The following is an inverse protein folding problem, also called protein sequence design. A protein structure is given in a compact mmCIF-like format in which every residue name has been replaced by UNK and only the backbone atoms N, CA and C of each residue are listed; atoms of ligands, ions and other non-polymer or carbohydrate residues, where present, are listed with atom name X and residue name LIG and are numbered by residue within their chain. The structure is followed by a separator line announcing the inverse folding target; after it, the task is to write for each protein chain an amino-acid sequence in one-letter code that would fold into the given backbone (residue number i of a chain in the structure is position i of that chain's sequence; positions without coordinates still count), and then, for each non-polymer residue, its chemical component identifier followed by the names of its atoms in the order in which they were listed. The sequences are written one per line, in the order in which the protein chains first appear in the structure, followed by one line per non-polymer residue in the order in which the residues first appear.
data_IF_987115066728
#
_entry.id   IF_987115066728
#
_cell.length_a   1.000
_cell.length_b   1.000
_cell.length_c   1.000
_cell.angle_alpha   90.00
_cell.angle_beta   90.00
_cell.angle_gamma   90.00
#
_symmetry.space_group_name_H-M   'P 1'
#
loop_
_entity.id
_entity.type
_entity.pdbx_description
1 polymer ?
#
# COMPACT_ATOMS: atom_id res chain seq x y z
N UNK A 1 22.90 0.69 89.25
CA UNK A 1 23.72 0.08 90.29
C UNK A 1 24.51 -1.21 89.71
N UNK A 2 25.80 -1.48 89.79
CA UNK A 2 26.47 -2.50 89.93
C UNK A 2 25.97 -3.39 90.04
N UNK A 3 26.16 -4.93 89.49
CA UNK A 3 27.84 -5.15 89.33
C UNK A 3 27.71 -6.44 88.37
N UNK A 4 29.09 -6.74 87.90
CA UNK A 4 29.72 -7.91 87.18
C UNK A 4 29.17 -9.42 87.65
N UNK A 5 29.27 -10.14 87.22
CA UNK A 5 30.14 -11.84 86.80
C UNK A 5 29.71 -12.89 85.74
N UNK A 6 31.43 -13.43 85.78
CA UNK A 6 32.12 -14.75 85.01
C UNK A 6 30.43 -15.33 84.59
N UNK A 7 30.82 -16.53 83.44
CA UNK A 7 31.60 -17.52 83.57
C UNK A 7 31.36 -18.46 82.34
N UNK A 8 32.93 -18.89 81.86
CA UNK A 8 33.49 -19.89 80.90
C UNK A 8 31.88 -20.70 80.62
N UNK A 9 31.65 -21.83 79.20
CA UNK A 9 32.66 -22.82 78.77
C UNK A 9 31.93 -23.43 77.37
N UNK A 10 33.45 -23.80 76.40
CA UNK A 10 33.58 -24.36 75.32
C UNK A 10 32.08 -25.36 74.98
N UNK A 11 32.10 -25.05 73.38
CA UNK A 11 32.25 -26.75 72.65
C UNK A 11 32.75 -26.35 71.18
N UNK A 12 32.94 -27.35 70.87
CA UNK A 12 33.72 -27.43 69.47
C UNK A 12 32.54 -27.88 68.53
N UNK A 13 32.58 -27.57 67.41
CA UNK A 13 31.80 -28.13 66.03
C UNK A 13 32.51 -27.41 64.74
N UNK A 14 33.57 -28.47 64.23
CA UNK A 14 33.72 -27.85 62.43
C UNK A 14 32.63 -28.96 61.84
N UNK A 15 32.03 -27.37 60.70
CA UNK A 15 31.66 -27.84 59.64
C UNK A 15 31.98 -27.27 58.37
N UNK A 16 32.25 -27.14 57.65
CA UNK A 16 32.33 -27.10 55.69
C UNK A 16 31.64 -26.26 55.54
N UNK A 17 31.93 -24.71 54.51
CA UNK A 17 31.28 -25.20 53.02
C UNK A 17 30.75 -23.97 53.09
N UNK A 18 31.20 -22.36 52.42
CA UNK A 18 30.49 -22.02 50.99
C UNK A 18 31.45 -20.81 50.75
N UNK A 19 32.28 -20.33 49.97
CA UNK A 19 32.57 -19.40 49.65
C UNK A 19 31.51 -18.99 48.32
N UNK A 20 30.45 -18.10 48.88
CA UNK A 20 30.02 -17.65 48.08
C UNK A 20 30.47 -16.23 46.78
N UNK A 21 30.58 -16.80 46.14
CA UNK A 21 31.15 -15.70 44.86
C UNK A 21 30.39 -14.37 44.68
N UNK A 22 30.80 -13.31 44.95
CA UNK A 22 30.49 -11.93 44.95
C UNK A 22 30.58 -11.57 42.95
N UNK A 23 29.12 -12.21 42.54
CA UNK A 23 28.70 -11.94 41.49
C UNK A 23 28.26 -10.15 40.97
N UNK A 24 29.36 -9.79 40.87
CA UNK A 24 29.64 -8.86 39.80
C UNK A 24 29.01 -9.08 38.85
N UNK A 25 27.95 -9.14 38.51
CA UNK A 25 27.00 -8.44 37.33
C UNK A 25 27.52 -6.93 36.62
N UNK A 26 28.58 -7.53 35.68
CA UNK A 26 29.13 -6.69 34.81
C UNK A 26 27.67 -6.45 33.87
N UNK A 27 26.99 -5.41 33.84
CA UNK A 27 26.19 -5.38 32.87
C UNK A 27 27.32 -4.90 31.44
N UNK A 28 27.32 -6.28 30.47
CA UNK A 28 28.34 -5.52 29.43
C UNK A 28 27.47 -4.17 28.57
N UNK A 29 27.55 -3.35 28.61
CA UNK A 29 26.59 -2.23 28.09
C UNK A 29 27.69 -2.42 26.98
N UNK A 30 26.41 -3.24 25.72
CA UNK A 30 26.88 -3.28 24.53
C UNK A 30 27.29 -1.72 23.90
N UNK A 31 28.57 -1.77 23.37
CA UNK A 31 29.03 -1.10 23.10
C UNK A 31 28.15 0.34 21.72
N UNK A 32 28.04 1.48 22.60
CA UNK A 32 27.30 2.86 22.00
C UNK A 32 27.02 2.68 20.67
N UNK A 33 28.14 2.52 20.07
CA UNK A 33 28.40 2.22 18.45
C UNK A 33 27.23 1.53 18.14
N UNK A 34 26.89 0.32 18.17
CA UNK A 34 25.71 -0.32 17.25
C UNK A 34 24.20 0.13 18.01
N UNK A 35 24.11 0.76 18.80
CA UNK A 35 22.58 1.28 19.38
C UNK A 35 22.86 2.52 18.30
N UNK A 36 23.94 3.20 18.45
CA UNK A 36 24.38 4.56 17.06
C UNK A 36 23.99 4.27 15.67
N UNK A 37 24.77 3.26 15.33
CA UNK A 37 24.49 3.00 13.58
C UNK A 37 22.99 2.60 13.55
N UNK A 38 22.39 1.85 14.44
CA UNK A 38 20.89 1.62 14.59
C UNK A 38 20.38 2.72 14.84
N UNK A 39 20.81 3.74 15.35
CA UNK A 39 19.83 4.98 15.26
C UNK A 39 20.13 6.30 14.02
N UNK A 40 21.28 5.90 13.75
CA UNK A 40 22.05 6.47 12.48
C UNK A 40 21.26 6.16 10.64
N UNK A 41 21.38 4.81 11.15
CA UNK A 41 20.28 4.19 9.96
C UNK A 41 18.96 4.52 9.84
N UNK A 42 18.58 4.43 11.05
CA UNK A 42 16.92 5.17 10.68
C UNK A 42 16.71 6.27 10.46
N UNK A 43 17.63 6.88 11.10
CA UNK A 43 17.47 8.20 10.91
C UNK A 43 17.47 8.94 9.19
N UNK A 44 19.10 8.49 8.87
CA UNK A 44 18.55 8.26 7.12
C UNK A 44 18.02 7.49 6.43
N UNK A 45 17.17 6.24 6.60
CA UNK A 45 16.17 6.29 5.60
C UNK A 45 14.90 6.89 5.96
N UNK A 46 14.58 7.63 7.37
CA UNK A 46 13.48 8.39 7.56
C UNK A 46 13.73 9.78 6.49
N UNK A 47 15.07 10.61 6.46
CA UNK A 47 15.34 11.89 5.39
C UNK A 47 15.33 11.19 4.16
N UNK A 48 15.62 10.42 3.99
CA UNK A 48 15.79 9.76 2.79
C UNK A 48 14.08 9.30 1.87
N UNK A 49 13.45 8.47 2.75
CA UNK A 49 11.99 8.94 2.30
C UNK A 49 11.46 9.72 2.49
N UNK A 50 11.78 11.46 3.07
CA UNK A 50 11.35 12.23 3.24
C UNK A 50 11.88 13.26 1.92
N UNK A 51 12.98 13.27 2.02
CA UNK A 51 13.44 14.08 0.58
C UNK A 51 12.76 13.05 -0.77
N UNK A 52 12.86 11.92 -0.90
CA UNK A 52 11.75 11.44 -1.83
C UNK A 52 10.40 11.72 -1.59
N UNK A 53 9.63 11.97 -1.01
CA UNK A 53 8.17 12.24 -0.82
C UNK A 53 8.43 13.97 -1.68
N UNK A 54 9.63 14.62 -1.27
CA UNK A 54 9.70 15.99 -1.99
C UNK A 54 9.91 16.11 -3.25
N UNK A 55 10.28 15.10 -3.83
CA UNK A 55 11.59 14.81 -5.38
C UNK A 55 12.15 14.90 -5.07
N UNK A 56 12.87 16.00 -4.07
CA UNK A 56 14.77 15.75 -3.64
C UNK A 56 15.15 14.43 -4.05
N UNK A 57 15.54 13.81 -5.03
CA UNK A 57 15.68 12.67 -5.62
C UNK A 57 17.49 12.66 -5.58
N UNK A 58 18.01 13.65 -5.51
CA UNK A 58 19.31 13.99 -5.27
C UNK A 58 19.70 13.92 -4.09
N UNK A 59 18.83 14.55 -2.76
CA UNK A 59 18.64 14.36 -1.40
C UNK A 59 18.80 12.99 -0.65
N UNK A 60 17.52 12.28 -1.35
CA UNK A 60 17.41 10.99 -1.08
C UNK A 60 18.26 10.04 -1.18
N UNK A 61 18.59 10.09 -2.44
CA UNK A 61 19.91 9.25 -3.00
C UNK A 61 20.93 8.95 -1.93
N UNK A 62 21.19 10.66 -1.54
CA UNK A 62 22.22 10.72 -0.63
C UNK A 62 22.43 9.99 0.64
N UNK A 63 20.70 10.27 1.25
CA UNK A 63 20.55 9.81 2.53
C UNK A 63 20.72 8.67 2.40
N UNK A 64 19.86 8.01 1.61
CA UNK A 64 19.49 6.13 1.35
C UNK A 64 21.04 5.52 1.05
N UNK A 65 22.10 6.53 0.23
CA UNK A 65 23.66 5.82 0.46
C UNK A 65 24.50 5.74 1.59
N UNK A 66 23.76 6.89 2.44
CA UNK A 66 24.47 7.11 4.01
C UNK A 66 23.95 5.96 4.77
N UNK A 67 22.40 5.30 4.84
CA UNK A 67 21.80 4.04 5.30
C UNK A 67 22.49 3.09 4.59
N UNK A 68 22.93 2.76 3.44
CA UNK A 68 23.90 1.78 3.26
C UNK A 68 25.18 1.35 3.94
N UNK A 69 25.62 2.75 3.98
CA UNK A 69 27.00 2.68 4.50
C UNK A 69 26.54 1.78 5.85
N UNK A 70 26.02 2.77 6.80
CA UNK A 70 25.96 1.91 8.00
C UNK A 70 26.10 0.41 8.27
N UNK A 71 25.30 -0.20 6.86
CA UNK A 71 24.73 -1.35 6.76
C UNK A 71 25.09 -1.64 5.11
N UNK A 72 25.91 -2.21 4.96
CA UNK A 72 26.51 -2.71 3.61
C UNK A 72 25.43 -3.70 3.07
N UNK A 73 25.02 -4.44 3.45
CA UNK A 73 24.18 -5.82 3.23
C UNK A 73 22.79 -5.16 3.55
N UNK A 74 22.15 -4.78 4.13
CA UNK A 74 20.78 -3.74 4.44
C UNK A 74 20.39 -4.15 2.97
N UNK A 75 19.37 -4.72 2.70
CA UNK A 75 18.57 -5.03 1.62
C UNK A 75 17.14 -3.57 1.25
N UNK A 76 17.04 -3.11 2.07
CA UNK A 76 15.92 -1.85 2.40
C UNK A 76 16.58 -0.95 1.92
N UNK A 77 17.91 -0.30 2.56
CA UNK A 77 18.86 0.99 1.79
C UNK A 77 19.25 0.22 0.19
N UNK A 78 19.90 -0.57 0.13
CA UNK A 78 19.92 -1.30 -1.46
C UNK A 78 19.09 -0.80 -2.20
N UNK A 79 17.70 -1.49 -1.99
CA UNK A 79 16.59 -1.28 -3.05
C UNK A 79 15.82 0.29 -2.77
N UNK A 80 15.99 1.26 -1.87
CA UNK A 80 15.59 2.03 -1.69
C UNK A 80 16.42 3.34 -2.41
N UNK A 81 18.39 3.05 -2.82
CA UNK A 81 19.22 3.32 -3.77
C UNK A 81 19.03 3.11 -5.16
N UNK A 82 18.79 1.93 -5.41
CA UNK A 82 17.99 1.49 -6.77
C UNK A 82 16.80 2.60 -7.32
N UNK A 83 15.83 2.43 -6.25
CA UNK A 83 14.17 3.15 -6.88
C UNK A 83 14.84 4.54 -7.07
N UNK A 84 15.61 5.08 -6.14
CA UNK A 84 15.92 6.62 -6.47
C UNK A 84 16.70 6.94 -7.81
N UNK A 85 17.54 6.08 -7.93
CA UNK A 85 18.26 5.97 -9.10
C UNK A 85 17.51 5.91 -10.48
N UNK A 86 16.83 4.51 -10.06
CA UNK A 86 15.78 4.45 -11.20
C UNK A 86 15.06 6.00 -11.62
N UNK A 87 14.55 6.45 -10.71
CA UNK A 87 13.47 8.24 -10.39
C UNK A 87 14.79 9.07 -11.07
N UNK A 88 15.95 9.25 -10.86
CA UNK A 88 16.81 9.90 -11.19
C UNK A 88 16.95 9.76 -12.92
N UNK A 89 17.63 8.37 -13.30
CA UNK A 89 17.32 7.68 -14.72
C UNK A 89 16.76 8.70 -15.32
N UNK A 90 15.63 8.17 -14.95
CA UNK A 90 14.36 8.73 -15.85
C UNK A 90 14.41 10.47 -16.01
N UNK A 91 14.12 11.11 -15.08
CA UNK A 91 14.12 12.51 -15.23
C UNK A 91 15.04 13.34 -15.83
N UNK A 92 16.24 12.26 -16.00
CA UNK A 92 17.64 12.63 -16.99
C UNK A 92 17.32 12.40 -18.39
N UNK A 93 16.83 10.88 -18.90
CA UNK A 93 16.35 10.63 -20.05
C UNK A 93 15.47 11.21 -20.64
N UNK A 94 14.32 11.92 -20.32
CA UNK A 94 13.11 12.37 -20.77
C UNK A 94 13.06 13.88 -20.73
N UNK A 95 14.58 14.81 -20.66
CA UNK A 95 15.05 15.92 -21.55
C UNK A 95 13.85 17.30 -20.15
N UNK A 96 13.95 17.26 -18.95
CA UNK A 96 14.01 18.61 -18.53
C UNK A 96 12.56 19.57 -18.58
N UNK A 97 11.14 19.32 -19.51
CA UNK A 97 10.55 19.50 -19.62
C UNK A 97 9.12 19.07 -18.67
N UNK A 98 8.94 17.93 -17.55
CA UNK A 98 7.86 17.62 -17.22
C UNK A 98 8.59 17.71 -15.82
N UNK A 99 7.46 18.79 -15.25
CA UNK A 99 7.76 19.04 -13.79
C UNK A 99 7.50 18.07 -12.90
N UNK A 100 6.32 17.08 -13.30
CA UNK A 100 5.42 16.46 -12.38
C UNK A 100 5.26 14.75 -13.02
N UNK A 101 5.56 13.88 -12.48
CA UNK A 101 5.82 12.69 -12.37
C UNK A 101 4.70 11.24 -11.67
N UNK A 102 3.93 10.80 -11.82
CA UNK A 102 2.94 10.36 -11.23
C UNK A 102 3.31 9.11 -10.32
N UNK A 103 4.02 8.95 -9.36
CA UNK A 103 4.73 7.46 -9.19
C UNK A 103 4.05 6.94 -7.64
N UNK A 104 3.71 6.02 -7.41
CA UNK A 104 2.93 5.42 -6.10
C UNK A 104 4.64 5.02 -5.24
N UNK A 105 4.45 5.36 -4.11
CA UNK A 105 5.17 4.80 -2.85
C UNK A 105 4.27 4.20 -2.15
N UNK A 106 4.48 2.65 -1.78
CA UNK A 106 3.69 1.70 -0.84
C UNK A 106 3.97 2.25 0.83
N UNK A 107 3.10 1.83 1.36
CA UNK A 107 3.09 2.53 3.01
C UNK A 107 3.22 1.54 3.59
N UNK A 108 4.02 0.71 3.28
CA UNK A 108 4.59 -0.92 3.85
C UNK A 108 6.10 -0.81 3.60
N UNK A 109 7.21 0.20 2.59
CA UNK A 109 8.09 0.22 2.60
C UNK A 109 8.89 -0.26 4.34
N UNK A 110 9.84 -1.37 4.03
CA UNK A 110 10.33 -1.97 4.96
C UNK A 110 10.53 -2.51 6.17
N UNK A 111 8.51 -3.08 5.63
CA UNK A 111 8.38 -4.08 6.63
C UNK A 111 8.79 -5.48 6.37
N UNK A 112 8.67 -6.38 6.94
CA UNK A 112 9.34 -8.01 6.06
C UNK A 112 7.93 -8.57 5.44
N UNK A 113 8.12 -8.88 4.12
CA UNK A 113 7.36 -9.74 3.44
C UNK A 113 6.87 -10.73 4.09
N UNK A 114 5.51 -10.96 4.84
CA UNK A 114 5.58 -12.37 5.23
C UNK A 114 5.38 -13.29 3.88
N UNK A 115 6.13 -14.38 4.30
CA UNK A 115 6.32 -15.71 2.81
C UNK A 115 4.54 -15.59 2.60
N UNK A 116 4.29 -15.97 1.23
CA UNK A 116 3.08 -16.98 0.75
C UNK A 116 2.98 -18.54 1.42
N UNK A 117 2.26 -18.71 2.06
CA UNK A 117 1.98 -20.06 2.32
C UNK A 117 1.09 -20.42 0.88
N UNK A 118 1.51 -21.27 0.22
CA UNK A 118 1.71 -21.59 -1.34
C UNK A 118 0.09 -21.48 -1.55
N UNK A 119 0.08 -20.88 -3.13
CA UNK A 119 -0.91 -20.76 -3.99
C UNK A 119 -2.43 -21.07 -3.60
N UNK A 120 -3.17 -20.12 -2.90
CA UNK A 120 -4.61 -20.50 -3.37
C UNK A 120 -4.27 -20.81 -4.98
N UNK A 121 -4.50 -21.00 -5.73
CA UNK A 121 -4.63 -21.28 -6.94
C UNK A 121 -6.43 -19.99 -7.22
N UNK A 122 -5.95 -18.89 -7.47
CA UNK A 122 -7.47 -18.02 -8.06
C UNK A 122 -7.96 -18.97 -9.27
N UNK A 123 -9.11 -19.09 -9.54
CA UNK A 123 -9.44 -19.98 -10.84
C UNK A 123 -8.70 -19.15 -11.95
N UNK A 124 -7.31 -20.43 -12.04
CA UNK A 124 -7.05 -20.58 -13.47
C UNK A 124 -8.40 -20.24 -14.92
N UNK A 125 -7.69 -19.28 -15.86
CA UNK A 125 -9.09 -19.42 -16.92
C UNK A 125 -8.95 -21.26 -17.41
N UNK A 126 -9.90 -21.81 -16.56
CA UNK A 126 -10.10 -23.12 -17.13
C UNK A 126 -11.42 -23.00 -17.40
N UNK A 127 -11.53 -23.07 -18.80
CA UNK A 127 -12.87 -23.38 -19.52
C UNK A 127 -13.69 -24.09 -18.32
N UNK A 128 -14.69 -23.99 -17.85
CA UNK A 128 -15.72 -24.53 -17.27
C UNK A 128 -15.92 -26.14 -18.46
N UNK A 129 -15.70 -27.36 -18.37
CA UNK A 129 -16.21 -28.07 -19.27
C UNK A 129 -17.62 -28.09 -19.22
N UNK A 130 -18.60 -27.74 -18.80
CA UNK A 130 -20.10 -27.08 -18.86
C UNK A 130 -20.76 -26.06 -18.57
N UNK A 131 -20.29 -25.14 -19.18
CA UNK A 131 -20.51 -23.37 -18.81
C UNK A 131 -19.85 -22.51 -19.35
N UNK A 132 -20.15 -21.66 -20.15
CA UNK A 132 -19.80 -20.79 -20.86
C UNK A 132 -18.81 -19.61 -20.18
N UNK A 133 -17.28 -19.64 -20.31
CA UNK A 133 -16.66 -18.49 -20.06
C UNK A 133 -17.12 -17.18 -20.65
N UNK A 134 -17.69 -16.46 -19.69
CA UNK A 134 -18.24 -15.31 -20.50
C UNK A 134 -17.44 -14.42 -20.29
N UNK A 135 -16.26 -14.45 -20.77
CA UNK A 135 -14.77 -13.56 -21.13
C UNK A 135 -14.21 -14.25 -21.96
N UNK A 136 -13.97 -12.94 -22.97
CA UNK A 136 -13.59 -13.54 -24.37
C UNK A 136 -11.96 -12.54 -24.01
N UNK A 137 -10.84 -13.83 -24.93
CA UNK A 137 -9.69 -13.23 -25.35
C UNK A 137 -8.51 -13.23 -24.58
N UNK A 138 -7.82 -12.81 -24.09
CA UNK A 138 -6.48 -13.17 -23.40
C UNK A 138 -6.41 -12.41 -22.00
N UNK A 139 -6.78 -11.27 -21.33
CA UNK A 139 -6.73 -10.52 -20.65
C UNK A 139 -8.27 -10.98 -19.77
N UNK A 140 -7.85 -10.96 -18.63
CA UNK A 140 -8.53 -10.76 -17.46
C UNK A 140 -8.76 -10.15 -16.82
N UNK A 141 -10.42 -9.82 -15.96
CA UNK A 141 -11.07 -9.18 -14.71
C UNK A 141 -9.38 -8.42 -13.91
N UNK A 142 -9.70 -7.20 -13.73
CA UNK A 142 -8.40 -6.40 -12.85
C UNK A 142 -8.76 -5.87 -12.14
N UNK A 143 -8.89 -5.64 -10.88
CA UNK A 143 -9.01 -4.38 -10.04
C UNK A 143 -7.56 -3.32 -9.92
N UNK A 144 -7.94 -1.93 -9.84
CA UNK A 144 -6.78 -1.10 -10.52
C UNK A 144 -6.03 -0.47 -8.80
N UNK A 145 -5.55 -2.23 -8.14
CA UNK A 145 -4.66 -1.94 -7.39
C UNK A 145 -3.34 -2.11 -7.16
N UNK A 146 -2.06 -1.42 -6.18
CA UNK A 146 -0.87 -2.04 -6.45
C UNK A 146 -1.23 -2.88 -6.40
N UNK A 147 0.05 -3.81 -7.10
CA UNK A 147 0.13 -6.04 -6.98
C UNK A 147 0.79 -6.03 -6.02
N UNK A 148 1.93 -5.06 -5.17
CA UNK A 148 3.02 -5.38 -4.24
C UNK A 148 2.21 -5.15 -3.21
N UNK A 149 1.36 -4.07 -3.10
CA UNK A 149 0.65 -4.14 -1.55
C UNK A 149 -0.33 -5.54 -0.93
N UNK A 150 0.68 -6.31 0.15
CA UNK A 150 -0.04 -7.60 0.85
C UNK A 150 -0.10 -6.71 2.39
N UNK A 151 -0.80 -7.07 2.96
CA UNK A 151 -2.04 -7.43 2.38
C UNK A 151 -2.80 -6.58 1.42
N UNK A 152 -3.72 -6.68 0.02
CA UNK A 152 -3.87 -6.21 -1.06
C UNK A 152 -5.19 -4.35 -0.25
N UNK A 153 -4.58 -3.95 0.19
CA UNK A 153 -4.90 -2.48 1.10
C UNK A 153 -4.40 -1.47 0.21
N UNK A 154 -5.46 -0.83 -0.16
CA UNK A 154 -5.53 0.49 -0.59
C UNK A 154 -5.82 1.35 0.32
N UNK A 155 -5.34 2.91 0.47
CA UNK A 155 -5.74 3.86 1.06
C UNK A 155 -5.83 5.13 0.33
N UNK A 156 -7.29 5.41 1.68
CA UNK A 156 -8.10 6.44 0.76
C UNK A 156 -8.06 8.01 2.20
N UNK A 157 -8.49 9.33 1.77
CA UNK A 157 -8.66 10.27 2.80
C UNK A 157 -10.07 10.26 2.61
N UNK A 158 -10.69 10.06 0.94
CA UNK A 158 -12.44 10.22 0.83
C UNK A 158 -13.26 9.76 1.63
N UNK A 159 -14.45 10.10 1.78
CA UNK A 159 -15.73 9.30 2.43
C UNK A 159 -16.11 8.25 1.84
N UNK A 160 -16.19 8.70 0.44
CA UNK A 160 -17.12 8.00 -0.93
C UNK A 160 -15.91 7.97 -1.46
N UNK A 161 -15.05 6.96 -1.51
CA UNK A 161 -14.07 6.64 -2.62
C UNK A 161 -14.54 6.09 -4.05
N UNK A 162 -14.04 6.40 -5.05
CA UNK A 162 -14.42 6.06 -6.84
C UNK A 162 -13.12 4.51 -6.52
N UNK A 163 -13.83 3.60 -7.06
CA UNK A 163 -13.44 2.14 -7.70
C UNK A 163 -12.81 1.89 -8.76
N UNK A 164 -11.81 1.25 -9.32
CA UNK A 164 -11.49 1.30 -10.38
C UNK A 164 -11.12 -0.09 -11.29
N UNK A 165 -11.24 -0.49 -12.17
CA UNK A 165 -11.62 -1.81 -12.57
C UNK A 165 -11.45 -1.77 -14.09
N UNK A 166 -10.24 -3.14 -14.64
CA UNK A 166 -10.49 -3.11 -16.13
C UNK A 166 -11.20 -4.40 -16.03
N UNK A 167 -12.27 -4.37 -16.65
CA UNK A 167 -13.30 -4.85 -17.26
C UNK A 167 -13.10 -5.67 -19.08
N UNK A 168 -12.46 -6.56 -19.12
CA UNK A 168 -12.29 -7.16 -20.60
C UNK A 168 -13.13 -7.47 -20.85
N UNK A 169 -13.09 -7.94 -22.84
CA UNK A 169 -14.77 -8.28 -23.43
C UNK A 169 -15.53 -9.25 -22.92
N UNK A 170 -16.37 -9.18 -22.73
CA UNK A 170 -17.61 -10.16 -21.81
C UNK A 170 -18.70 -10.26 -22.18
N UNK A 171 -19.30 -11.32 -21.71
CA UNK A 171 -20.59 -11.70 -22.56
C UNK A 171 -21.84 -11.36 -20.89
N UNK A 172 -20.76 -11.51 -20.16
CA UNK A 172 -21.50 -11.21 -18.50
C UNK A 172 -22.98 -9.76 -18.94
N UNK A 173 -23.97 -10.00 -18.63
CA UNK A 173 -24.91 -8.89 -18.60
C UNK A 173 -24.70 -7.94 -17.71
N UNK A 174 -24.03 -8.49 -16.63
CA UNK A 174 -24.17 -7.55 -15.53
C UNK A 174 -22.57 -7.70 -14.24
N UNK A 175 -22.32 -6.48 -13.79
CA UNK A 175 -21.20 -6.11 -13.02
C UNK A 175 -21.42 -6.11 -11.54
N UNK A 176 -20.81 -6.47 -10.43
CA UNK A 176 -21.66 -6.14 -9.15
C UNK A 176 -20.15 -5.99 -7.91
N UNK A 177 -20.68 -4.58 -7.36
CA UNK A 177 -19.34 -3.96 -6.09
C UNK A 177 -20.28 -4.45 -4.48
N UNK A 178 -19.51 -4.70 -3.76
CA UNK A 178 -19.94 -5.50 -2.87
C UNK A 178 -18.79 -4.82 -1.48
N UNK A 179 -19.37 -4.00 -0.55
CA UNK A 179 -18.34 -3.19 0.24
C UNK A 179 -18.88 -4.10 1.79
N UNK A 180 -17.71 -4.56 2.28
CA UNK A 180 -18.33 -4.97 3.52
C UNK A 180 -16.98 -4.64 4.86
N UNK A 181 -17.57 -4.48 6.06
CA UNK A 181 -17.04 -3.75 7.07
C UNK A 181 -16.12 -4.81 7.82
N UNK A 182 -15.04 -4.73 9.20
CA UNK A 182 -14.64 -5.48 9.64
C UNK A 182 -14.85 -6.92 10.36
N UNK A 183 -16.41 -6.35 10.35
CA UNK A 183 -17.66 -7.53 10.67
C UNK A 183 -17.96 -8.30 9.73
N UNK A 184 -17.26 -8.34 8.80
CA UNK A 184 -18.32 -8.28 7.45
C UNK A 184 -19.82 -8.26 7.20
N UNK A 185 -19.97 -7.19 7.81
CA UNK A 185 -21.13 -6.89 7.30
C UNK A 185 -21.29 -5.84 6.30
N UNK A 186 -22.38 -5.82 5.46
CA UNK A 186 -22.55 -5.08 4.06
C UNK A 186 -22.59 -3.50 4.03
N UNK A 187 -22.11 -2.84 3.67
CA UNK A 187 -21.60 -1.62 3.63
C UNK A 187 -22.45 -0.48 2.45
N UNK A 188 -21.97 -1.07 1.73
CA UNK A 188 -22.42 -0.83 0.21
C UNK A 188 -22.30 -2.23 -0.74
N UNK A 189 -23.25 -1.99 -1.63
CA UNK A 189 -23.92 -3.05 -2.46
C UNK A 189 -24.35 -2.44 -3.77
N UNK A 190 -23.71 -2.84 -5.36
CA UNK A 190 -24.23 -2.10 -6.10
C UNK A 190 -24.60 -3.29 -7.60
N UNK A 191 -25.27 -3.22 -8.10
CA UNK A 191 -25.10 -4.18 -9.54
C UNK A 191 -25.26 -3.28 -10.63
N UNK A 192 -24.78 -3.15 -11.73
CA UNK A 192 -24.28 -2.21 -12.96
C UNK A 192 -24.68 -3.04 -13.97
N UNK A 193 -25.56 -2.62 -15.20
CA UNK A 193 -24.95 -3.27 -16.53
C UNK A 193 -23.14 -3.39 -17.08
N UNK A 194 -23.31 -4.49 -17.41
CA UNK A 194 -21.63 -4.47 -17.74
C UNK A 194 -21.38 -3.27 -19.32
N UNK A 195 -19.76 -3.11 -19.34
CA UNK A 195 -19.58 -2.09 -20.25
C UNK A 195 -19.73 -2.63 -21.81
N UNK A 196 -20.26 -2.17 -22.71
CA UNK A 196 -20.54 -2.79 -24.55
C UNK A 196 -18.65 -2.74 -24.96
N UNK A 197 -18.17 -2.25 -24.43
CA UNK A 197 -16.44 -2.46 -24.84
C UNK A 197 -15.58 -2.72 -23.45
N UNK A 198 -14.69 -3.56 -23.88
CA UNK A 198 -13.60 -3.39 -22.72
C UNK A 198 -12.70 -2.66 -22.66
N UNK A 199 -12.38 -2.04 -21.29
CA UNK A 199 -11.49 -0.92 -20.69
C UNK A 199 -11.79 -0.70 -19.49
N UNK A 200 -11.33 0.54 -18.96
CA UNK A 200 -11.34 0.78 -17.41
C UNK A 200 -12.13 1.19 -17.06
N UNK A 201 -13.10 0.77 -16.09
CA UNK A 201 -14.53 1.26 -15.53
C UNK A 201 -13.74 2.16 -14.01
N UNK A 202 -14.86 3.19 -14.22
CA UNK A 202 -14.61 3.84 -12.34
C UNK A 202 -16.00 3.74 -11.84
N UNK A 203 -16.01 3.65 -10.62
CA UNK A 203 -17.31 3.08 -10.09
C UNK A 203 -17.16 3.89 -8.40
N UNK A 204 -18.05 5.23 -8.69
CA UNK A 204 -17.84 6.34 -7.45
C UNK A 204 -19.08 5.39 -6.73
N UNK A 205 -18.68 5.82 -5.32
CA UNK A 205 -19.80 5.25 -4.49
C UNK A 205 -20.50 6.50 -3.93
N UNK A 206 -21.46 6.08 -3.67
CA UNK A 206 -22.81 7.65 -4.00
C UNK A 206 -22.85 8.27 -2.48
N UNK A 207 -22.81 9.50 -2.19
CA UNK A 207 -23.14 10.36 -1.37
C UNK A 207 -25.10 10.36 -1.09
N UNK A 208 -25.11 9.58 -0.03
CA UNK A 208 -26.62 9.34 0.05
C UNK A 208 -26.96 9.01 1.46
N UNK A 209 -28.31 9.09 2.14
CA UNK A 209 -28.37 8.87 3.22
C UNK A 209 -28.30 7.45 4.16
N UNK A 210 -28.68 6.18 2.52
CA UNK A 210 -29.09 4.93 2.52
C UNK A 210 -27.68 3.91 2.67
N UNK A 211 -26.47 4.65 2.18
CA UNK A 211 -25.17 4.57 1.75
C UNK A 211 -23.92 4.95 3.15
N UNK A 212 -23.62 4.25 4.16
CA UNK A 212 -23.24 5.10 4.75
C UNK A 212 -21.25 5.16 4.42
N UNK A 213 -21.09 6.91 5.08
CA UNK A 213 -19.56 6.71 4.36
C UNK A 213 -18.92 6.21 5.20
N UNK A 214 -17.26 5.64 4.63
CA UNK A 214 -16.35 5.31 5.33
C UNK A 214 -15.91 5.84 6.27
N UNK A 215 -15.63 5.05 7.57
CA UNK A 215 -15.10 6.06 8.61
C UNK A 215 -13.83 5.80 9.24
N UNK A 216 -13.03 6.86 9.27
CA UNK A 216 -12.05 7.40 9.69
C UNK A 216 -10.94 6.09 10.10
N UNK A 217 -10.01 5.58 10.00
CA UNK A 217 -9.30 4.13 10.87
C UNK A 217 -9.80 2.78 10.86
N UNK A 218 -10.74 2.79 9.73
CA UNK A 218 -11.58 1.65 9.32
C UNK A 218 -11.40 1.15 7.58
N UNK A 219 -10.86 -0.15 7.83
CA UNK A 219 -10.58 -1.05 7.22
C UNK A 219 -12.00 -1.88 6.57
N UNK A 220 -12.02 -1.85 5.08
CA UNK A 220 -13.76 -2.46 4.40
C UNK A 220 -12.61 -3.50 3.32
N UNK A 221 -13.27 -4.35 3.17
CA UNK A 221 -13.23 -5.31 2.17
C UNK A 221 -14.14 -5.42 1.32
N UNK A 222 -13.89 -5.44 -0.04
CA UNK A 222 -14.52 -5.24 -1.21
C UNK A 222 -14.27 -6.24 -2.22
N UNK A 223 -15.34 -6.82 -2.91
CA UNK A 223 -15.45 -7.71 -4.04
C UNK A 223 -16.31 -7.24 -5.00
N UNK A 224 -15.61 -7.22 -6.33
CA UNK A 224 -15.88 -6.84 -7.69
C UNK A 224 -15.90 -8.29 -8.67
N UNK A 225 -16.77 -8.34 -9.12
CA UNK A 225 -17.93 -10.04 -9.95
C UNK A 225 -18.41 -9.19 -10.83
N UNK A 226 -17.65 -10.04 -12.20
CA UNK A 226 -18.50 -10.62 -13.31
C UNK A 226 -19.50 -11.60 -12.93
N UNK A 227 -20.78 -11.16 -13.01
CA UNK A 227 -21.99 -12.18 -13.26
C UNK A 227 -22.08 -13.03 -14.52
N UNK A 228 -21.45 -13.76 -14.70
CA UNK A 228 -21.93 -14.88 -16.14
C UNK A 228 -23.27 -14.97 -16.17
N UNK A 229 -23.74 -15.82 -15.23
CA UNK A 229 -24.89 -16.44 -14.78
C UNK A 229 -25.41 -16.16 -13.46
N UNK A 230 -26.77 -15.80 -13.47
CA UNK A 230 -27.39 -14.91 -11.92
C UNK A 230 -27.81 -16.45 -11.61
N UNK A 231 -27.70 -17.43 -12.08
CA UNK A 231 -28.08 -18.57 -11.65
C UNK A 231 -26.98 -19.96 -11.04
N UNK A 232 -25.63 -19.36 -11.86
CA UNK A 232 -24.73 -19.82 -11.33
C UNK A 232 -23.54 -19.22 -11.07
N UNK A 233 -23.52 -18.37 -9.68
CA UNK A 233 -22.81 -17.36 -9.54
C UNK A 233 -21.37 -17.84 -8.77
N UNK A 234 -21.21 -19.48 -8.80
CA UNK A 234 -19.80 -19.93 -8.63
C UNK A 234 -19.08 -20.01 -9.82
N UNK A 235 -19.39 -19.36 -11.26
CA UNK A 235 -19.13 -19.35 -12.42
C UNK A 235 -18.42 -17.74 -12.61
N UNK A 236 -18.68 -17.10 -11.34
CA UNK A 236 -18.32 -15.40 -11.37
C UNK A 236 -16.78 -15.25 -11.08
N UNK A 237 -16.44 -14.60 -12.32
CA UNK A 237 -15.13 -13.74 -12.54
C UNK A 237 -14.94 -12.58 -11.06
N UNK A 238 -14.06 -12.89 -10.04
CA UNK A 238 -14.09 -11.92 -8.73
C UNK A 238 -12.94 -11.53 -8.61
N UNK A 239 -12.34 -10.14 -8.40
CA UNK A 239 -11.39 -9.50 -7.77
C UNK A 239 -11.78 -8.91 -6.53
N UNK A 240 -10.50 -8.78 -5.50
CA UNK A 240 -10.93 -8.71 -4.25
C UNK A 240 -10.20 -7.73 -3.69
N UNK A 241 -10.05 -6.94 -2.59
CA UNK A 241 -8.93 -6.22 -2.03
C UNK A 241 -9.33 -5.78 -0.14
N UNK A 242 -8.84 -4.81 -0.23
CA UNK A 242 -9.09 -3.93 1.18
C UNK A 242 -9.58 -2.23 0.81
N UNK A 243 -9.93 -1.14 1.34
CA UNK A 243 -9.35 0.34 1.18
C UNK A 243 -9.31 0.32 3.21
N UNK A 244 -8.57 1.32 3.61
CA UNK A 244 -8.32 1.78 4.57
C UNK A 244 -8.39 3.16 4.25
N UNK A 245 -9.63 3.90 4.94
CA UNK A 245 -9.98 5.48 4.75
C UNK A 245 -8.65 5.65 6.41
N UNK A 246 -8.11 6.91 5.87
CA UNK A 246 -6.96 7.46 7.18
C UNK A 246 -7.32 9.13 6.81
N UNK A 247 -7.50 9.87 7.85
CA UNK A 247 -7.52 11.18 7.86
C UNK A 247 -5.92 11.99 7.32
N UNK A 248 -6.28 13.03 6.36
CA UNK A 248 -5.02 13.40 6.31
C UNK A 248 -4.00 13.73 7.36
N UNK A 249 -2.94 13.86 7.58
CA UNK A 249 -2.21 14.48 8.60
C UNK A 249 -2.07 16.25 7.93
N UNK A 250 -1.16 17.17 9.24
CA UNK A 250 -1.24 18.47 8.85
C UNK A 250 -0.01 18.42 7.73
N UNK A 251 0.51 17.46 7.48
CA UNK A 251 1.77 17.99 6.67
C UNK A 251 1.15 17.82 4.81
N UNK A 252 -0.07 16.53 5.17
CA UNK A 252 -0.45 16.30 3.73
C UNK A 252 -1.24 17.55 3.16
N UNK A 253 -2.19 17.78 4.83
CA UNK A 253 -3.12 19.11 4.36
C UNK A 253 -2.28 19.79 4.07
N UNK A 254 -1.36 20.60 4.50
CA UNK A 254 -0.60 21.23 4.08
C UNK A 254 -0.19 21.82 2.73
N UNK A 255 0.86 20.56 2.21
CA UNK A 255 0.75 20.03 1.03
C UNK A 255 -0.03 19.98 -0.58
N UNK A 256 -1.38 19.76 -0.02
CA UNK A 256 -2.35 20.02 -1.04
C UNK A 256 -3.39 21.21 -0.87
N UNK A 257 -2.88 22.23 -0.41
CA UNK A 257 -3.50 23.26 -0.32
C UNK A 257 -2.84 24.22 -1.74
N UNK A 258 -3.62 24.62 -2.47
CA UNK A 258 -3.74 25.61 -3.51
C UNK A 258 -3.13 25.31 -4.49
N UNK A 259 -2.64 24.05 -4.97
CA UNK A 259 -2.06 23.03 -5.71
C UNK A 259 -2.91 22.48 -6.84
N UNK A 260 -2.18 22.50 -8.19
CA UNK A 260 -3.20 21.84 -9.46
C UNK A 260 -3.66 20.87 -9.00
N UNK A 261 -4.68 19.69 -9.68
CA UNK A 261 -5.10 18.94 -9.85
C UNK A 261 -4.17 17.67 -10.01
N UNK A 262 -3.05 18.15 -11.28
CA UNK A 262 -2.36 17.15 -11.87
C UNK A 262 -1.11 17.08 -10.26
N UNK A 263 -0.67 18.00 -9.61
CA UNK A 263 0.29 18.21 -9.10
C UNK A 263 -0.46 17.25 -7.18
N UNK A 264 -1.50 17.62 -6.61
CA UNK A 264 -2.49 16.84 -6.21
C UNK A 264 -2.24 15.59 -6.05
N UNK A 265 -2.46 14.82 -7.41
CA UNK A 265 -2.54 12.97 -7.73
C UNK A 265 -1.17 12.95 -7.02
N UNK A 266 0.02 13.62 -7.60
CA UNK A 266 1.02 13.58 -7.53
C UNK A 266 1.68 13.06 -6.20
N UNK A 267 1.00 14.15 -5.49
CA UNK A 267 1.09 14.39 -3.94
C UNK A 267 0.87 12.88 -3.15
N UNK A 268 -1.07 12.84 -3.61
CA UNK A 268 -1.56 11.52 -3.18
C UNK A 268 -0.64 10.39 -2.99
N UNK A 269 -0.15 10.11 -4.75
CA UNK A 269 0.71 8.87 -4.59
C UNK A 269 1.98 8.71 -4.24
N UNK A 270 2.38 10.11 -3.86
CA UNK A 270 4.07 10.08 -2.73
C UNK A 270 3.76 9.47 -1.70
N UNK A 271 2.10 9.86 -1.57
CA UNK A 271 1.82 9.98 0.50
C UNK A 271 1.28 8.41 0.21
N UNK A 272 1.46 7.55 -0.68
CA UNK A 272 0.58 6.25 -0.29
C UNK A 272 -0.63 6.69 -0.61
N UNK A 273 -1.14 7.44 -0.88
CA UNK A 273 -3.06 7.43 -1.27
C UNK A 273 -3.08 6.73 -2.49
N UNK A 274 -3.31 5.39 -3.05
CA UNK A 274 -3.24 5.19 -4.17
C UNK A 274 -4.43 5.16 -4.52
N UNK A 275 -5.69 5.36 -3.75
CA UNK A 275 -7.39 5.89 -4.30
C UNK A 275 -7.34 7.01 -4.75
N UNK A 276 -7.16 8.37 -3.99
CA UNK A 276 -7.22 9.49 -4.49
C UNK A 276 -6.51 9.94 -5.33
N UNK A 277 -5.11 9.41 -5.77
CA UNK A 277 -4.17 9.33 -6.66
C UNK A 277 -5.26 9.05 -8.02
N UNK A 278 -5.54 7.86 -8.33
CA UNK A 278 -6.51 7.41 -9.30
C UNK A 278 -7.38 8.10 -9.95
N UNK A 279 -8.12 8.60 -8.56
CA UNK A 279 -9.51 9.16 -8.70
C UNK A 279 -9.08 10.34 -9.42
N UNK A 280 -8.37 11.45 -9.47
CA UNK A 280 -7.82 12.53 -9.74
C UNK A 280 -7.46 12.18 -11.50
N UNK A 281 -6.24 11.60 -11.30
CA UNK A 281 -5.90 11.16 -12.79
C UNK A 281 -7.49 10.47 -13.94
N UNK A 282 -8.06 9.99 -13.59
CA UNK A 282 -9.66 9.50 -13.81
C UNK A 282 -10.30 10.51 -14.85
N UNK A 283 -10.30 12.02 -13.74
CA UNK A 283 -11.29 12.72 -14.19
C UNK A 283 -10.44 13.55 -14.50
N UNK A 284 -9.11 14.08 -14.61
CA UNK A 284 -8.48 14.36 -15.33
C UNK A 284 -8.23 14.07 -16.83
N UNK A 285 -7.97 12.36 -17.48
CA UNK A 285 -8.25 11.89 -18.24
C UNK A 285 -9.75 12.17 -18.95
N UNK A 286 -10.48 12.28 -17.89
CA UNK A 286 -12.00 12.69 -18.83
C UNK A 286 -11.98 13.91 -19.64
N UNK A 287 -11.27 14.64 -18.50
CA UNK A 287 -11.92 16.31 -19.25
C UNK A 287 -10.92 16.34 -20.19
N UNK A 288 -9.65 16.02 -20.01
CA UNK A 288 -8.92 16.55 -21.30
C UNK A 288 -7.69 14.84 -21.72
N UNK A 289 -8.58 14.55 -22.28
CA UNK A 289 -8.50 13.06 -23.23
C UNK A 289 -7.61 13.09 -24.09
N UNK A 290 -6.86 14.24 -24.71
CA UNK A 290 -6.31 14.26 -25.50
C UNK A 290 -4.47 14.97 -25.17
N UNK A 291 -4.46 15.13 -23.57
CA UNK A 291 -3.51 16.17 -22.85
C UNK A 291 -2.29 14.80 -22.95
N UNK A 292 -1.28 15.05 -23.44
CA UNK A 292 -0.19 13.74 -23.29
C UNK A 292 0.19 13.69 -22.12
N UNK A 293 0.45 15.05 -21.46
CA UNK A 293 0.75 15.20 -19.65
C UNK A 293 0.16 14.02 -18.79
N UNK A 294 -1.67 13.91 -18.76
CA UNK A 294 -2.11 13.63 -18.20
C UNK A 294 -2.17 11.77 -18.73
N UNK A 295 -2.37 12.09 -19.76
CA UNK A 295 -2.33 10.20 -20.06
C UNK A 295 -0.73 9.17 -19.53
N UNK A 296 0.24 10.21 -19.64
CA UNK A 296 1.78 9.47 -19.28
C UNK A 296 2.33 9.50 -17.80
N UNK A 297 1.29 10.64 -16.84
CA UNK A 297 1.21 10.46 -15.46
C UNK A 297 0.32 8.98 -15.35
N UNK A 298 -1.17 9.15 -16.18
CA UNK A 298 -2.12 7.76 -16.06
C UNK A 298 -0.97 6.85 -15.91
N UNK A 299 -0.31 6.30 -17.45
CA UNK A 299 0.36 5.28 -17.48
C UNK A 299 1.57 5.24 -16.47
N UNK A 300 2.64 6.11 -15.72
CA UNK A 300 3.61 6.19 -14.87
C UNK A 300 2.59 5.72 -13.79
N UNK A 301 1.60 6.21 -12.69
CA UNK A 301 0.98 5.75 -11.52
C UNK A 301 0.27 4.11 -11.98
N UNK A 302 0.23 3.66 -13.19
CA UNK A 302 -0.28 2.21 -13.64
C UNK A 302 1.04 1.62 -13.75
N UNK A 303 2.06 1.80 -14.09
CA UNK A 303 3.53 1.37 -14.14
C UNK A 303 3.80 1.27 -12.88
N UNK A 304 4.05 2.13 -11.96
CA UNK A 304 4.45 2.34 -10.55
C UNK A 304 3.70 0.95 -9.84
N UNK A 305 2.01 1.03 -10.11
CA UNK A 305 1.77 0.21 -8.98
C UNK A 305 1.64 -1.42 -9.90
N UNK A 306 2.59 -1.88 -10.65
CA UNK A 306 2.78 -3.09 -11.45
C UNK A 306 1.52 -3.34 -12.04
N UNK A 307 0.70 -2.27 -12.95
CA UNK A 307 -0.31 -2.58 -13.56
C UNK A 307 -0.22 -2.30 -15.48
N UNK A 308 1.46 -2.54 -15.46
CA UNK A 308 1.78 -2.13 -17.19
C UNK A 308 0.90 -3.16 -18.00
N UNK A 309 0.27 -3.92 -17.80
CA UNK A 309 -0.09 -4.46 -18.89
C UNK A 309 -1.82 -4.55 -19.51
N UNK A 310 -2.50 -3.03 -18.73
CA UNK A 310 -3.25 -2.30 -18.79
C UNK A 310 -3.34 -1.19 -19.19
N UNK A 311 -2.09 -0.13 -18.97
CA UNK A 311 -1.78 1.45 -18.78
C UNK A 311 -2.18 1.96 -20.41
N UNK A 312 -2.39 1.09 -21.19
CA UNK A 312 -2.71 1.88 -22.43
C UNK A 312 -4.70 1.76 -22.68
N UNK A 313 -4.72 0.79 -21.95
CA UNK A 313 -6.49 0.55 -21.87
C UNK A 313 -7.22 1.45 -21.62
N UNK A 314 -8.53 1.81 -22.68
CA UNK A 314 -9.42 3.26 -22.33
C UNK A 314 -10.38 3.48 -20.94
N UNK A 315 -10.41 4.52 -20.67
CA UNK A 315 -11.32 4.97 -19.52
C UNK A 315 -12.70 4.66 -20.34
N UNK A 316 -13.77 3.47 -19.68
CA UNK A 316 -14.94 3.75 -20.74
C UNK A 316 -16.07 4.23 -19.82
N UNK A 317 -17.50 5.18 -20.67
CA UNK A 317 -18.15 5.96 -19.59
C UNK A 317 -18.93 4.26 -19.21
N UNK A 318 -18.71 4.34 -17.67
CA UNK A 318 -19.44 3.19 -16.91
C UNK A 318 -20.68 3.93 -16.17
N UNK A 319 -22.22 3.11 -16.51
CA UNK A 319 -22.97 3.06 -16.04
C UNK A 319 -23.06 3.79 -14.83
N UNK A 320 -24.34 5.02 -15.39
CA UNK A 320 -25.19 5.69 -14.40
C UNK A 320 -26.07 5.14 -13.66
N UNK A 321 -25.96 4.95 -12.06
CA UNK A 321 -26.89 4.55 -11.17
C UNK A 321 -28.19 5.31 -11.44
N UNK A 322 -29.13 4.35 -12.00
CA UNK A 322 -30.42 4.74 -12.30
C UNK A 322 -31.02 4.71 -10.65
#
# INVERSE_FOLDING_TARGET
MKLFFLTRCVCVTLILGSLLPVSSNQVVAAPSYLAQSQSNYNQYMQLGYGATRQRNYSAALKYFKQALQERPRDRYATAAVRNIELYISRDRRNGSERKTYVTYIPSNLGKPMRQIQGATRGPANRPSETGAACIQGNKSLKALIPAFDLPRTTRTTAANPTFFFYVPQTSAPVMELVLSDEQDNIVYEVTLPTPNKAGIVSLNMPVKPTVPSLKVDKTYKWYFSLICDRRERQLDFVVFGSIERIAPDATLKTALEKVKPEEKAAIYALSGFWQDSLAILSELRKSSPNDMTIKNDWEDLLRSGGLEEITQEPLVPCCTIQ
#
